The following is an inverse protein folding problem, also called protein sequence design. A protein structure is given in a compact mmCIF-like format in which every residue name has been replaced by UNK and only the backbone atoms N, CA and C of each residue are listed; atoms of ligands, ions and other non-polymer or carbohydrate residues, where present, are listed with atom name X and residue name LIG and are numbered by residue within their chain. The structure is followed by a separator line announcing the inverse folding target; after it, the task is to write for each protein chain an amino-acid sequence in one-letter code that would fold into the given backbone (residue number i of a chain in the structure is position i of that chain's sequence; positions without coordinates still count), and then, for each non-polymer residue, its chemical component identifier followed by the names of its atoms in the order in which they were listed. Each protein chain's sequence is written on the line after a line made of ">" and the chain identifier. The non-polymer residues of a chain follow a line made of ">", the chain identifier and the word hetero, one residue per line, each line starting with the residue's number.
data_IF_403163280504
#
_entry.id   IF_403163280504
#
_cell.length_a   1.000
_cell.length_b   1.000
_cell.length_c   1.000
_cell.angle_alpha   90.00
_cell.angle_beta   90.00
_cell.angle_gamma   90.00
#
_symmetry.space_group_name_H-M   'P 1'
#
loop_
_entity.id
_entity.type
_entity.pdbx_description
1 polymer ?
#
# COMPACT_ATOMS: atom_id res chain seq x y z
N UNK A 1 39.91 40.45 49.77
CA UNK A 1 40.27 39.75 48.71
C UNK A 1 39.49 38.61 48.38
N UNK A 2 38.10 38.73 47.63
CA UNK A 2 37.46 37.44 47.46
C UNK A 2 37.02 37.36 45.79
N UNK A 3 38.53 36.94 44.69
CA UNK A 3 37.99 36.04 43.38
C UNK A 3 36.47 35.66 43.37
N UNK A 4 35.54 36.33 42.91
CA UNK A 4 34.69 35.74 42.65
C UNK A 4 34.74 34.88 41.17
N UNK A 5 34.84 33.34 41.00
CA UNK A 5 34.78 32.87 39.60
C UNK A 5 33.12 32.92 38.68
N UNK A 6 33.30 33.75 38.02
CA UNK A 6 32.33 33.34 37.14
C UNK A 6 32.66 32.15 36.57
N UNK A 7 31.40 30.79 36.46
CA UNK A 7 31.81 29.81 35.68
C UNK A 7 29.86 30.49 34.90
N UNK A 8 30.94 30.57 33.50
CA UNK A 8 29.83 30.61 32.07
C UNK A 8 29.28 29.46 32.07
N UNK A 9 27.85 29.20 32.68
CA UNK A 9 26.99 27.94 32.00
C UNK A 9 26.97 28.37 30.49
N UNK A 10 27.77 27.74 29.22
CA UNK A 10 27.14 27.66 28.03
C UNK A 10 25.85 27.23 28.12
N UNK A 11 25.10 27.80 27.77
CA UNK A 11 23.57 26.59 27.23
C UNK A 11 23.93 26.24 25.81
N UNK A 12 24.04 25.41 25.73
CA UNK A 12 24.07 24.62 24.72
C UNK A 12 22.72 24.01 24.26
N UNK A 13 22.26 25.16 23.58
CA UNK A 13 21.04 24.49 22.71
C UNK A 13 21.62 23.41 21.69
N UNK A 14 21.16 21.81 22.38
CA UNK A 14 21.27 20.59 21.10
C UNK A 14 19.80 21.40 20.62
N UNK A 15 19.89 21.83 19.53
CA UNK A 15 18.78 21.78 18.69
C UNK A 15 19.00 20.41 17.91
N UNK A 16 18.39 19.42 19.11
CA UNK A 16 17.53 17.92 18.37
C UNK A 16 16.81 18.71 16.89
N UNK A 17 17.60 18.60 15.82
CA UNK A 17 16.88 18.11 14.50
C UNK A 17 16.01 16.44 15.25
N UNK A 18 15.08 16.77 15.51
CA UNK A 18 13.99 15.64 15.02
C UNK A 18 14.60 14.87 14.05
N UNK A 19 15.41 14.18 13.76
CA UNK A 19 15.26 13.21 12.72
C UNK A 19 13.96 12.33 12.27
N UNK A 20 13.53 12.82 12.08
CA UNK A 20 12.06 11.95 11.24
C UNK A 20 12.99 10.88 11.10
N UNK A 21 12.76 10.12 11.39
CA UNK A 21 13.25 8.25 11.01
C UNK A 21 12.26 8.15 9.90
N UNK A 22 13.06 8.11 8.87
CA UNK A 22 12.31 8.07 7.45
C UNK A 22 11.87 6.39 7.62
N UNK A 23 10.93 6.38 7.16
CA UNK A 23 9.62 5.48 7.12
C UNK A 23 10.80 4.39 5.97
N UNK A 24 11.40 3.54 5.53
CA UNK A 24 12.18 3.19 4.66
C UNK A 24 12.06 1.53 4.67
N UNK A 25 11.03 1.49 3.75
CA UNK A 25 10.93 -0.18 3.11
C UNK A 25 12.05 -0.94 3.40
N UNK A 26 12.30 -1.55 4.18
CA UNK A 26 13.26 -2.62 4.42
C UNK A 26 13.14 -3.66 3.90
N UNK A 27 14.06 -4.05 2.04
CA UNK A 27 13.35 -5.25 1.40
C UNK A 27 14.20 -6.54 2.50
N UNK A 28 13.84 -7.31 2.76
CA UNK A 28 14.04 -8.60 3.27
C UNK A 28 14.11 -9.91 2.48
N UNK A 29 13.91 -10.19 1.22
CA UNK A 29 14.18 -10.93 0.14
C UNK A 29 14.02 -10.08 -1.08
N UNK A 30 15.42 -10.08 -1.64
CA UNK A 30 15.49 -9.37 -3.32
C UNK A 30 14.82 -10.33 -4.20
N UNK A 31 14.89 -9.98 -5.65
CA UNK A 31 15.18 -11.36 -6.64
C UNK A 31 16.23 -11.00 -7.25
N UNK A 32 16.87 -11.81 -7.24
CA UNK A 32 17.98 -12.19 -8.11
C UNK A 32 18.14 -12.21 -9.28
N UNK A 33 16.75 -12.67 -10.17
CA UNK A 33 16.45 -12.10 -11.92
C UNK A 33 16.18 -10.85 -11.71
N UNK A 34 16.12 -10.05 -11.26
CA UNK A 34 15.39 -8.32 -11.18
C UNK A 34 15.73 -7.91 -12.16
N UNK A 35 15.90 -7.07 -13.22
CA UNK A 35 16.24 -6.67 -14.12
C UNK A 35 17.81 -5.48 -13.52
N UNK A 36 18.23 -5.36 -14.17
CA UNK A 36 19.57 -4.49 -13.69
C UNK A 36 19.19 -3.30 -14.75
N UNK A 37 19.28 -2.00 -13.53
CA UNK A 37 18.69 -0.61 -14.06
C UNK A 37 19.44 0.66 -13.50
N UNK A 38 19.73 1.74 -14.50
CA UNK A 38 20.47 2.62 -13.65
C UNK A 38 19.10 3.85 -13.70
N UNK A 39 19.48 4.25 -12.49
CA UNK A 39 18.75 5.82 -12.24
C UNK A 39 20.00 6.65 -11.62
N UNK A 40 20.69 7.34 -12.33
CA UNK A 40 21.33 8.41 -11.84
C UNK A 40 20.93 9.33 -11.43
N UNK A 41 21.80 9.70 -10.44
CA UNK A 41 21.39 10.68 -9.09
C UNK A 41 20.90 12.50 -10.39
N UNK A 42 19.80 12.94 -10.13
CA UNK A 42 19.14 13.93 -10.57
C UNK A 42 19.67 15.13 -10.56
N UNK A 43 19.95 15.77 -11.34
CA UNK A 43 20.85 16.87 -11.46
C UNK A 43 20.06 18.43 -10.78
N UNK A 44 20.70 18.95 -9.73
CA UNK A 44 20.32 20.25 -9.11
C UNK A 44 20.84 21.18 -9.92
N UNK A 45 19.85 21.93 -10.27
CA UNK A 45 20.39 23.55 -11.18
C UNK A 45 20.31 24.66 -10.19
N UNK A 46 19.95 24.69 -9.12
CA UNK A 46 19.69 25.65 -8.19
C UNK A 46 20.71 25.72 -7.35
N UNK A 47 20.80 26.35 -6.15
CA UNK A 47 21.57 26.81 -5.46
C UNK A 47 21.81 25.48 -4.09
N UNK A 48 22.74 24.99 -3.26
CA UNK A 48 22.65 24.56 -1.70
C UNK A 48 22.16 23.09 -2.62
N UNK A 49 21.20 22.46 -1.93
CA UNK A 49 21.09 20.92 -1.76
C UNK A 49 19.56 21.23 -2.27
N UNK A 50 19.26 19.95 -2.98
CA UNK A 50 17.94 19.85 -3.74
C UNK A 50 16.67 20.00 -2.59
N UNK A 51 15.60 20.11 -2.39
CA UNK A 51 14.86 20.13 -1.41
C UNK A 51 14.20 18.49 -1.54
N UNK A 52 14.27 17.62 -2.74
CA UNK A 52 13.83 16.61 -2.38
C UNK A 52 14.74 15.73 -3.56
N UNK A 53 15.67 14.64 -3.56
CA UNK A 53 15.99 13.88 -3.84
C UNK A 53 15.16 12.78 -4.86
N UNK A 54 15.18 13.32 -6.18
CA UNK A 54 13.89 12.86 -7.41
C UNK A 54 14.71 11.16 -7.85
N UNK A 55 15.40 10.97 -7.64
CA UNK A 55 16.68 10.61 -8.33
C UNK A 55 16.57 9.06 -6.90
N UNK A 56 16.83 9.65 -5.92
CA UNK A 56 16.87 8.15 -4.83
C UNK A 56 15.20 7.97 -4.45
N UNK A 57 14.10 8.21 -4.99
CA UNK A 57 12.77 7.99 -4.95
C UNK A 57 12.35 7.39 -6.12
N UNK A 58 12.91 7.84 -7.49
CA UNK A 58 12.55 6.67 -8.69
C UNK A 58 13.51 5.09 -8.11
N UNK A 59 14.56 5.24 -7.97
CA UNK A 59 15.62 4.35 -8.05
C UNK A 59 14.40 3.30 -6.22
N UNK A 60 14.23 3.88 -5.44
CA UNK A 60 13.46 3.20 -4.45
C UNK A 60 12.27 2.69 -4.77
N UNK A 61 11.32 3.25 -5.97
CA UNK A 61 10.11 2.78 -6.44
C UNK A 61 10.53 1.42 -7.06
N UNK A 62 11.47 1.69 -8.14
CA UNK A 62 11.97 0.12 -8.97
C UNK A 62 12.15 -0.68 -8.15
N UNK A 63 13.29 -0.72 -7.04
CA UNK A 63 13.62 -1.31 -6.43
C UNK A 63 12.28 -2.35 -5.53
N UNK A 64 11.74 -1.17 -5.04
CA UNK A 64 10.41 -2.08 -4.16
C UNK A 64 9.50 -2.83 -5.25
N UNK A 65 9.47 -2.18 -6.12
CA UNK A 65 8.70 -3.41 -7.39
C UNK A 65 9.09 -4.53 -7.30
N UNK A 66 10.24 -5.19 -6.66
CA UNK A 66 10.77 -6.50 -6.88
C UNK A 66 11.28 -7.03 -8.48
N UNK A 67 10.89 -5.71 -9.52
CA UNK A 67 10.94 -6.15 -10.81
C UNK A 67 12.47 -5.77 -11.42
N UNK A 68 13.12 -4.59 -10.22
CA UNK A 68 14.19 -4.01 -11.01
C UNK A 68 15.37 -4.05 -9.80
N UNK A 69 16.84 -4.16 -10.43
CA UNK A 69 17.76 -3.96 -9.36
C UNK A 69 18.86 -2.62 -9.45
N UNK A 70 18.34 -1.76 -9.36
CA UNK A 70 18.66 -0.43 -9.65
C UNK A 70 20.34 -0.55 -9.18
N UNK A 71 21.25 -0.37 -10.13
CA UNK A 71 23.03 -0.33 -9.66
C UNK A 71 22.90 1.13 -8.13
N UNK A 72 24.28 0.66 -8.17
CA UNK A 72 24.76 1.78 -6.59
C UNK A 72 25.16 3.01 -7.58
N UNK A 73 24.81 4.35 -7.09
CA UNK A 73 25.44 5.41 -8.10
C UNK A 73 27.40 5.88 -7.82
N UNK A 74 27.44 4.66 -6.93
CA UNK A 74 29.18 4.76 -7.02
C UNK A 74 29.83 3.95 -8.07
N UNK A 75 29.34 2.86 -8.75
CA UNK A 75 29.45 2.19 -9.63
C UNK A 75 29.23 2.73 -10.80
N UNK A 76 28.24 3.79 -11.01
CA UNK A 76 27.91 4.11 -12.27
C UNK A 76 29.32 4.77 -13.25
N UNK A 77 29.64 4.32 -14.57
CA UNK A 77 30.08 4.89 -15.27
C UNK A 77 30.32 6.47 -15.70
N UNK A 78 29.24 6.56 -15.74
CA UNK A 78 28.59 8.40 -16.20
C UNK A 78 27.92 8.94 -15.10
N UNK A 79 27.80 10.39 -15.41
CA UNK A 79 26.71 11.09 -14.02
C UNK A 79 26.08 11.89 -15.70
N UNK A 80 25.14 11.18 -16.94
CA UNK A 80 24.39 12.03 -17.57
C UNK A 80 23.40 13.16 -17.00
N UNK A 81 23.49 13.82 -17.41
CA UNK A 81 21.75 14.59 -16.72
C UNK A 81 20.96 14.78 -18.06
N UNK A 82 21.21 14.03 -19.02
CA UNK A 82 20.18 14.36 -20.11
C UNK A 82 20.92 13.17 -21.06
N UNK A 83 19.77 12.66 -21.80
CA UNK A 83 19.92 11.39 -22.76
C UNK A 83 21.35 11.44 -23.51
N UNK A 84 21.60 12.60 -24.33
CA UNK A 84 22.32 13.02 -24.99
C UNK A 84 23.93 12.79 -24.63
N UNK A 85 23.98 12.87 -23.38
CA UNK A 85 25.10 12.50 -22.42
C UNK A 85 25.90 11.49 -22.36
N UNK A 86 24.30 10.65 -22.80
CA UNK A 86 24.72 9.14 -22.19
C UNK A 86 25.71 8.47 -23.62
N UNK A 87 26.82 7.77 -23.13
CA UNK A 87 27.68 6.57 -23.70
C UNK A 87 27.03 5.38 -23.64
N UNK A 88 26.24 4.95 -24.61
CA UNK A 88 25.57 3.26 -24.34
C UNK A 88 26.48 2.65 -24.01
N UNK A 89 27.80 2.01 -24.79
CA UNK A 89 28.60 1.57 -24.42
C UNK A 89 29.45 0.95 -22.92
N UNK A 90 29.53 2.11 -22.74
CA UNK A 90 29.82 2.13 -21.37
C UNK A 90 28.77 1.51 -20.04
N UNK A 91 27.54 1.77 -20.31
CA UNK A 91 25.91 0.89 -19.30
C UNK A 91 26.40 -0.30 -19.84
N UNK A 92 26.03 -0.64 -21.20
CA UNK A 92 26.07 -1.92 -21.86
C UNK A 92 27.25 -2.74 -21.43
N UNK A 93 28.16 -2.47 -20.98
CA UNK A 93 29.83 -3.37 -20.34
C UNK A 93 29.44 -3.89 -19.41
N UNK A 94 28.24 -3.29 -18.40
CA UNK A 94 27.81 -3.15 -17.03
C UNK A 94 26.69 -4.52 -17.15
N UNK A 95 25.73 -4.23 -18.42
CA UNK A 95 24.92 -5.12 -18.37
C UNK A 95 23.68 -4.40 -18.04
N UNK A 96 23.56 -3.21 -17.90
CA UNK A 96 22.75 -2.36 -17.53
C UNK A 96 22.40 -1.50 -19.57
N UNK A 97 20.86 -2.30 -19.63
CA UNK A 97 20.21 -1.95 -20.98
C UNK A 97 19.36 -0.30 -20.74
N UNK A 98 18.96 0.11 -19.51
CA UNK A 98 18.09 1.22 -19.31
C UNK A 98 18.75 1.84 -18.05
N UNK A 99 18.67 3.17 -18.53
CA UNK A 99 19.30 4.45 -18.06
C UNK A 99 18.44 5.58 -17.86
N UNK A 100 17.76 5.91 -16.72
CA UNK A 100 17.18 6.83 -16.01
C UNK A 100 17.85 8.08 -15.75
N UNK A 101 18.00 9.26 -16.56
CA UNK A 101 18.23 10.62 -16.07
C UNK A 101 17.50 11.61 -16.01
N UNK A 102 17.90 12.52 -15.07
CA UNK A 102 16.90 13.69 -15.27
C UNK A 102 17.66 14.80 -14.67
N UNK A 103 17.23 15.74 -14.58
CA UNK A 103 17.06 17.27 -13.94
C UNK A 103 15.98 18.21 -12.95
N UNK A 104 16.53 18.69 -12.07
CA UNK A 104 15.15 19.68 -11.21
C UNK A 104 15.84 20.58 -11.27
N UNK A 105 14.86 21.93 -11.88
CA UNK A 105 15.16 23.29 -12.22
C UNK A 105 14.43 23.84 -11.14
N UNK A 106 14.86 25.17 -10.36
CA UNK A 106 14.18 26.13 -9.76
C UNK A 106 13.26 27.14 -10.57
N UNK A 107 12.17 27.35 -10.27
CA UNK A 107 11.71 28.53 -10.97
C UNK A 107 11.71 29.78 -10.26
N UNK A 108 11.42 30.78 -10.96
CA UNK A 108 11.56 32.02 -10.14
C UNK A 108 10.60 32.77 -9.56
N UNK A 109 9.51 32.00 -10.17
CA UNK A 109 7.77 32.02 -8.85
C UNK A 109 7.30 31.00 -8.14
N UNK A 110 8.95 30.06 -7.24
CA UNK A 110 8.83 29.58 -6.45
C UNK A 110 8.49 27.89 -6.80
N UNK A 111 7.80 27.82 -8.23
CA UNK A 111 7.80 26.09 -8.80
C UNK A 111 9.06 25.77 -8.88
N UNK A 112 9.34 24.22 -9.48
CA UNK A 112 10.20 23.85 -9.66
C UNK A 112 10.06 22.72 -10.89
N UNK A 113 10.75 22.29 -11.86
CA UNK A 113 10.91 22.06 -13.17
C UNK A 113 11.40 20.65 -12.99
N UNK A 114 10.84 19.77 -12.94
CA UNK A 114 11.52 18.08 -13.06
C UNK A 114 11.10 17.48 -14.31
N UNK A 115 12.17 16.97 -14.68
CA UNK A 115 11.98 16.34 -15.94
C UNK A 115 13.22 14.92 -16.29
N UNK A 116 12.66 14.09 -16.62
CA UNK A 116 13.51 12.48 -16.88
C UNK A 116 13.41 12.25 -18.21
N UNK A 117 14.56 11.63 -18.91
CA UNK A 117 14.10 10.69 -19.99
C UNK A 117 14.73 9.66 -19.52
N UNK A 118 14.24 8.35 -20.21
CA UNK A 118 14.86 6.89 -19.96
C UNK A 118 15.48 6.14 -21.52
N UNK A 119 16.19 6.09 -21.26
CA UNK A 119 17.17 5.81 -22.30
C UNK A 119 17.47 4.43 -22.57
N UNK A 120 17.31 3.65 -23.92
CA UNK A 120 17.56 2.44 -23.89
C UNK A 120 19.25 2.20 -24.22
N UNK A 121 19.96 1.76 -23.95
CA UNK A 121 21.58 1.82 -24.35
C UNK A 121 21.73 0.01 -24.69
N UNK A 122 20.83 -0.78 -25.49
CA UNK A 122 21.26 -1.40 -26.02
C UNK A 122 21.92 -1.69 -27.24
N UNK A 123 21.22 -0.74 -28.09
CA UNK A 123 21.60 -0.04 -29.23
C UNK A 123 23.27 0.64 -29.48
N UNK A 124 24.01 0.66 -30.28
CA UNK A 124 25.35 1.79 -31.00
C UNK A 124 24.56 3.14 -30.56
N UNK A 125 23.80 3.46 -30.63
CA UNK A 125 23.08 5.19 -29.92
C UNK A 125 22.18 4.92 -28.98
N UNK A 126 22.16 5.44 -27.93
CA UNK A 126 21.24 5.79 -26.89
C UNK A 126 19.72 6.56 -27.96
N UNK A 127 18.80 5.56 -26.92
CA UNK A 127 17.10 5.71 -27.61
C UNK A 127 16.71 5.77 -26.58
N UNK A 128 16.09 7.81 -26.61
CA UNK A 128 15.15 7.89 -25.47
C UNK A 128 13.79 7.20 -26.00
N UNK A 129 13.00 6.43 -25.05
CA UNK A 129 12.09 5.58 -24.87
C UNK A 129 10.88 5.76 -24.15
N UNK A 130 11.23 6.76 -23.05
CA UNK A 130 10.12 7.57 -22.17
C UNK A 130 10.57 8.99 -21.97
N UNK A 131 10.15 10.07 -21.91
CA UNK A 131 10.22 11.03 -21.37
C UNK A 131 9.30 12.05 -20.63
N UNK A 132 9.39 12.91 -19.69
CA UNK A 132 8.27 14.05 -19.38
C UNK A 132 9.08 15.21 -18.20
N UNK A 133 7.96 16.14 -18.59
CA UNK A 133 8.71 16.72 -17.62
C UNK A 133 7.32 17.54 -17.09
N UNK A 134 7.51 17.81 -15.43
CA UNK A 134 6.54 18.25 -14.50
C UNK A 134 6.93 19.81 -13.52
N UNK A 135 6.15 20.74 -14.03
CA UNK A 135 5.75 22.12 -13.58
C UNK A 135 4.92 22.07 -12.02
N UNK A 136 5.35 22.24 -11.27
CA UNK A 136 5.14 21.68 -9.54
C UNK A 136 5.82 22.90 -8.44
N UNK A 137 4.79 22.33 -7.64
CA UNK A 137 5.53 23.41 -6.09
C UNK A 137 6.18 22.41 -5.65
N UNK A 138 7.10 22.80 -4.37
CA UNK A 138 7.68 21.99 -3.56
C UNK A 138 6.99 20.81 -2.87
N UNK A 139 5.71 21.00 -2.40
CA UNK A 139 5.09 19.59 -1.52
C UNK A 139 4.87 18.46 -2.94
N UNK A 140 4.70 19.18 -3.96
CA UNK A 140 4.45 17.53 -5.21
C UNK A 140 5.57 17.10 -5.44
N UNK A 141 6.68 17.80 -5.18
CA UNK A 141 8.47 16.64 -5.56
C UNK A 141 8.45 15.19 -5.66
N UNK A 142 8.09 14.88 -4.26
CA UNK A 142 8.17 13.74 -3.96
C UNK A 142 7.09 12.84 -5.20
N UNK A 143 5.45 13.35 -4.77
CA UNK A 143 4.88 12.89 -6.19
C UNK A 143 5.14 12.78 -7.53
N UNK A 144 5.93 13.83 -8.11
CA UNK A 144 6.78 13.83 -9.26
C UNK A 144 7.94 13.09 -9.07
N UNK A 145 8.74 12.57 -8.57
CA UNK A 145 9.40 11.26 -8.42
C UNK A 145 8.42 10.04 -8.43
N UNK A 146 7.28 9.65 -7.77
CA UNK A 146 6.50 8.53 -8.20
C UNK A 146 5.82 9.20 -9.76
N UNK A 147 5.60 10.06 -9.78
CA UNK A 147 4.97 9.78 -11.17
C UNK A 147 6.29 9.23 -12.51
N UNK A 148 7.40 9.81 -12.16
CA UNK A 148 8.23 8.95 -13.04
C UNK A 148 8.60 7.42 -12.91
N UNK A 149 8.68 7.52 -12.14
CA UNK A 149 8.62 5.77 -11.20
C UNK A 149 7.62 4.70 -12.21
N UNK A 150 6.01 5.74 -11.98
CA UNK A 150 5.16 4.82 -12.56
C UNK A 150 5.24 4.59 -14.37
N UNK A 151 5.65 6.08 -15.08
CA UNK A 151 5.22 5.88 -16.35
C UNK A 151 6.94 5.15 -16.62
N UNK A 152 8.21 5.17 -16.31
CA UNK A 152 9.15 3.95 -16.43
C UNK A 152 8.89 2.56 -16.09
N UNK A 153 7.72 2.64 -14.92
CA UNK A 153 7.72 0.91 -14.78
C UNK A 153 7.02 0.60 -15.91
N UNK A 154 5.96 1.47 -15.99
CA UNK A 154 4.88 1.16 -17.63
C UNK A 154 5.80 0.68 -19.02
N UNK A 155 6.63 1.81 -18.94
CA UNK A 155 7.33 1.97 -20.19
C UNK A 155 8.26 0.34 -20.27
N UNK A 156 9.01 -0.68 -19.36
CA UNK A 156 9.30 -1.10 -19.14
C UNK A 156 8.60 -2.76 -19.19
N UNK A 157 7.32 -3.00 -18.25
CA UNK A 157 6.73 -3.82 -17.95
C UNK A 157 5.60 -3.91 -18.92
N UNK A 158 5.13 -3.04 -19.10
CA UNK A 158 3.35 -2.83 -19.71
C UNK A 158 2.06 -2.81 -18.93
N UNK A 159 2.89 -3.10 -17.33
CA UNK A 159 1.58 -2.62 -16.29
C UNK A 159 2.07 -1.10 -15.57
N UNK A 160 1.20 -0.58 -15.64
CA UNK A 160 0.22 0.39 -14.90
C UNK A 160 1.35 0.64 -12.78
N UNK A 161 2.31 1.28 -13.44
CA UNK A 161 2.79 1.69 -11.80
C UNK A 161 1.60 2.01 -10.88
N UNK A 162 2.05 1.73 -9.73
CA UNK A 162 1.17 1.53 -8.23
C UNK A 162 1.71 2.60 -7.40
N UNK A 163 3.10 3.64 -7.91
CA UNK A 163 4.04 4.35 -6.67
C UNK A 163 3.04 5.73 -6.18
N UNK A 164 2.18 6.30 -7.20
CA UNK A 164 1.23 6.78 -6.44
C UNK A 164 -0.01 7.08 -5.47
N UNK A 165 -0.03 5.51 -5.59
CA UNK A 165 -1.16 5.25 -3.97
C UNK A 165 -0.43 5.33 -2.83
N UNK A 166 -1.71 4.85 -1.40
CA UNK A 166 -1.68 5.49 -0.47
C UNK A 166 -2.01 3.84 0.28
N UNK A 167 -1.60 3.70 1.41
CA UNK A 167 -1.60 2.93 2.40
C UNK A 167 -2.83 3.56 3.50
N UNK A 168 -3.78 2.99 4.00
CA UNK A 168 -4.24 3.03 5.05
C UNK A 168 -3.92 1.98 6.21
N UNK A 169 -4.21 2.00 7.59
CA UNK A 169 -3.79 1.27 8.40
C UNK A 169 -4.06 1.84 9.97
N UNK A 170 -4.28 0.79 11.15
CA UNK A 170 -4.18 0.95 11.94
C UNK A 170 -3.20 0.75 13.17
N UNK A 171 -3.02 1.61 14.18
CA UNK A 171 -1.71 1.85 14.56
C UNK A 171 -2.77 2.08 16.30
N UNK A 172 -1.71 0.83 17.10
CA UNK A 172 -1.67 0.77 18.58
C UNK A 172 -0.83 0.77 19.19
N UNK A 173 -0.80 2.04 19.73
CA UNK A 173 0.35 2.74 20.81
C UNK A 173 -0.04 2.47 22.65
N UNK A 174 0.86 1.88 22.66
CA UNK A 174 1.24 1.93 24.05
C UNK A 174 0.66 3.13 25.18
N UNK A 175 -0.31 3.43 25.15
CA UNK A 175 -0.84 3.97 26.80
C UNK A 175 -1.29 5.46 25.48
N UNK A 176 -1.96 6.55 26.64
CA UNK A 176 -2.35 7.91 26.28
C UNK A 176 -3.81 7.38 25.66
N UNK A 177 -4.62 8.78 25.58
CA UNK A 177 -6.06 9.09 25.76
C UNK A 177 -6.43 8.53 24.92
N UNK A 178 -5.65 8.09 23.45
CA UNK A 178 -6.09 7.74 22.19
C UNK A 178 -5.08 6.65 21.64
N UNK A 179 -5.29 5.55 22.03
CA UNK A 179 -4.35 4.59 21.78
C UNK A 179 -4.66 4.35 20.39
N UNK A 180 -5.33 4.65 19.94
CA UNK A 180 -5.69 4.01 18.67
C UNK A 180 -5.67 5.24 17.61
N UNK A 181 -4.97 5.03 16.09
CA UNK A 181 -5.26 5.53 15.38
C UNK A 181 -5.03 5.22 13.99
N UNK A 182 -6.27 5.52 13.15
CA UNK A 182 -6.60 5.53 11.38
C UNK A 182 -5.20 6.22 11.33
N UNK A 183 -4.59 5.78 10.10
CA UNK A 183 -3.80 6.40 9.24
C UNK A 183 -3.98 6.08 8.06
N UNK A 184 -3.60 7.31 7.48
CA UNK A 184 -2.96 7.27 6.01
C UNK A 184 -1.42 7.50 5.45
N UNK A 185 -1.01 7.03 4.90
CA UNK A 185 0.20 7.12 4.42
C UNK A 185 0.49 7.19 2.71
N UNK A 186 1.40 7.35 2.22
CA UNK A 186 1.97 7.02 0.64
C UNK A 186 2.38 5.37 1.03
N UNK A 187 2.36 4.98 -0.35
CA UNK A 187 3.07 2.99 -0.25
C UNK A 187 3.88 2.97 0.56
N UNK A 188 4.98 4.14 0.22
CA UNK A 188 6.04 3.38 0.85
C UNK A 188 6.28 3.87 2.47
N UNK A 189 5.62 4.41 2.99
CA UNK A 189 5.58 4.93 4.13
C UNK A 189 5.69 6.37 4.59
N UNK A 190 5.75 6.99 3.89
CA UNK A 190 6.20 8.62 3.55
C UNK A 190 4.36 9.78 3.77
N UNK A 191 4.97 10.72 4.07
CA UNK A 191 3.80 11.76 4.09
C UNK A 191 2.64 11.14 4.66
N UNK A 192 2.60 10.41 6.05
CA UNK A 192 2.13 9.80 7.30
C UNK A 192 1.16 11.15 7.23
N UNK A 193 -0.21 11.32 7.71
CA UNK A 193 -1.50 11.67 8.55
C UNK A 193 -2.12 10.97 9.35
N UNK A 194 -2.88 11.19 10.36
CA UNK A 194 -4.04 10.60 11.34
C UNK A 194 -5.46 11.13 10.73
N UNK A 195 -5.92 9.96 10.14
CA UNK A 195 -7.52 10.05 9.75
C UNK A 195 -8.73 10.26 11.18
N UNK A 196 -8.10 9.19 11.98
CA UNK A 196 -9.11 9.33 13.24
C UNK A 196 -7.95 9.14 14.42
N UNK A 197 -8.15 9.37 15.06
CA UNK A 197 -7.92 9.09 16.86
C UNK A 197 -8.71 8.74 17.79
N UNK A 198 -8.91 7.45 18.44
CA UNK A 198 -9.95 6.77 19.00
C UNK A 198 -9.14 6.64 20.47
N UNK A 199 -10.20 6.53 22.03
CA UNK A 199 -9.96 6.25 23.05
C UNK A 199 -9.95 4.09 22.52
N UNK A 200 -10.90 3.49 21.75
CA UNK A 200 -11.14 2.55 21.44
C UNK A 200 -10.87 1.93 20.13
N UNK A 201 -10.47 0.36 20.14
CA UNK A 201 -10.45 -0.30 18.98
C UNK A 201 -10.92 0.48 17.62
N UNK A 202 -10.10 0.57 16.57
CA UNK A 202 -10.52 0.85 15.53
C UNK A 202 -10.16 -0.47 14.65
N UNK A 203 -10.80 -0.80 13.10
CA UNK A 203 -10.82 -2.53 12.64
C UNK A 203 -10.94 -1.89 11.26
N UNK A 204 -10.48 -2.86 10.25
CA UNK A 204 -10.71 -3.14 8.90
C UNK A 204 -11.08 -1.97 8.00
N UNK A 205 -10.02 -1.47 7.55
CA UNK A 205 -10.07 0.16 7.16
C UNK A 205 -10.57 -0.02 5.36
N UNK A 206 -11.21 0.37 4.88
CA UNK A 206 -11.92 0.26 2.94
C UNK A 206 -11.91 1.28 2.45
N UNK A 207 -10.93 1.86 1.33
CA UNK A 207 -11.04 2.65 0.87
C UNK A 207 -12.41 2.26 0.04
N UNK A 208 -12.97 3.58 -0.51
CA UNK A 208 -13.49 4.45 -1.63
C UNK A 208 -13.05 4.54 -3.06
N UNK A 209 -13.35 3.85 -4.00
CA UNK A 209 -12.95 3.63 -5.58
C UNK A 209 -12.28 5.10 -6.18
N UNK A 210 -12.92 6.16 -5.37
CA UNK A 210 -12.50 7.52 -5.97
C UNK A 210 -10.90 7.80 -4.74
N UNK A 211 -10.82 7.12 -3.97
CA UNK A 211 -9.89 7.19 -2.48
C UNK A 211 -10.34 8.62 -1.93
N UNK A 212 -11.53 9.20 -1.95
CA UNK A 212 -12.15 10.28 -1.57
C UNK A 212 -12.41 9.88 0.21
N UNK A 213 -12.93 8.33 0.28
CA UNK A 213 -13.11 8.16 1.60
C UNK A 213 -12.61 7.03 2.16
N UNK A 214 -12.83 7.09 3.45
CA UNK A 214 -12.67 5.70 4.00
C UNK A 214 -13.68 5.04 4.80
N UNK A 215 -14.07 3.98 4.98
CA UNK A 215 -15.12 3.19 5.54
C UNK A 215 -14.00 2.32 6.83
N UNK A 216 -14.26 1.84 7.94
CA UNK A 216 -14.12 1.35 9.40
C UNK A 216 -14.95 0.99 10.48
N UNK A 217 -14.30 0.46 11.06
CA UNK A 217 -14.97 -0.05 12.15
C UNK A 217 -14.42 0.63 13.48
N UNK A 218 -15.39 1.37 14.23
CA UNK A 218 -14.92 2.17 15.78
C UNK A 218 -15.42 1.55 16.85
N UNK A 219 -15.40 1.34 18.06
CA UNK A 219 -15.89 1.10 19.33
C UNK A 219 -15.85 1.94 20.17
N UNK A 220 -15.87 3.41 20.17
CA UNK A 220 -16.54 4.46 20.77
C UNK A 220 -17.83 4.54 20.78
N UNK A 221 -18.81 4.06 20.72
CA UNK A 221 -20.08 3.97 21.06
C UNK A 221 -20.38 2.81 22.31
N UNK A 222 -19.02 2.06 22.41
CA UNK A 222 -19.21 0.48 23.82
C UNK A 222 -19.43 -0.44 22.47
N UNK A 223 -19.74 -0.33 21.23
CA UNK A 223 -19.80 -1.72 20.42
C UNK A 223 -19.08 -1.13 18.93
N UNK A 224 -19.38 -2.55 18.45
CA UNK A 224 -18.47 -2.07 16.69
C UNK A 224 -20.37 -1.14 16.19
N UNK A 225 -19.50 -0.19 15.81
CA UNK A 225 -19.94 0.48 14.88
C UNK A 225 -19.27 0.42 13.17
N UNK A 226 -20.04 0.56 11.81
CA UNK A 226 -19.38 0.96 10.80
C UNK A 226 -19.68 2.34 10.42
N UNK A 227 -18.68 3.57 9.69
CA UNK A 227 -18.71 4.32 9.81
C UNK A 227 -17.56 4.76 8.36
N UNK A 228 -18.41 5.92 8.07
CA UNK A 228 -17.37 5.83 6.47
C UNK A 228 -17.18 7.71 6.53
N UNK A 229 -16.08 7.69 6.58
CA UNK A 229 -15.10 9.23 6.94
C UNK A 229 -14.57 9.63 5.19
N UNK A 230 -15.41 10.78 5.44
CA UNK A 230 -14.96 11.79 4.14
C UNK A 230 -13.14 12.78 4.57
N UNK A 231 -12.15 12.29 3.67
CA UNK A 231 -10.97 12.77 4.32
C UNK A 231 -10.60 14.34 3.83
N UNK A 232 -11.48 14.76 2.95
CA UNK A 232 -11.30 16.11 2.24
C UNK A 232 -11.55 16.84 3.63
N UNK A 233 -12.21 16.62 4.28
CA UNK A 233 -13.00 17.36 5.17
C UNK A 233 -13.15 17.17 6.98
N UNK A 234 -12.96 15.14 6.93
CA UNK A 234 -12.83 14.89 7.99
C UNK A 234 -14.28 14.57 8.68
N UNK A 235 -15.35 14.85 7.60
CA UNK A 235 -16.70 14.57 8.04
C UNK A 235 -17.05 12.66 7.79
N UNK A 236 -17.52 12.13 9.34
CA UNK A 236 -18.02 11.05 9.44
C UNK A 236 -19.78 10.90 9.63
N UNK A 237 -20.20 10.03 8.23
CA UNK A 237 -21.24 9.22 8.62
C UNK A 237 -21.51 8.06 9.12
N UNK A 238 -22.44 7.49 10.31
CA UNK A 238 -22.58 6.02 10.17
C UNK A 238 -23.05 5.18 9.41
N UNK A 239 -22.93 4.25 9.66
CA UNK A 239 -23.26 3.44 8.21
C UNK A 239 -24.10 2.40 8.55
N UNK A 240 -23.88 1.78 10.19
CA UNK A 240 -24.39 0.88 10.60
C UNK A 240 -23.87 0.81 12.10
N UNK A 241 -25.11 0.31 12.97
CA UNK A 241 -24.82 0.17 14.47
C UNK A 241 -25.99 -0.53 14.75
N UNK A 242 -26.01 -1.79 14.05
CA UNK A 242 -27.05 -2.57 14.98
C UNK A 242 -26.56 -3.09 16.03
N UNK A 243 -27.66 -4.16 17.00
CA UNK A 243 -26.85 -5.15 17.71
C UNK A 243 -25.84 -6.34 17.49
N UNK A 244 -25.20 -6.16 18.51
CA UNK A 244 -23.81 -7.11 18.06
C UNK A 244 -22.90 -6.83 16.97
N UNK A 245 -22.26 -7.47 15.97
CA UNK A 245 -21.27 -7.21 15.26
C UNK A 245 -21.78 -6.22 13.50
N UNK A 246 -21.16 -5.53 13.57
CA UNK A 246 -21.11 -4.32 12.05
C UNK A 246 -19.36 -4.21 11.88
N UNK A 247 -19.23 -4.78 10.93
CA UNK A 247 -17.83 -4.95 9.99
C UNK A 247 -17.70 -5.63 8.92
N UNK A 248 -16.38 -5.30 8.83
CA UNK A 248 -16.09 -5.41 7.26
C UNK A 248 -16.12 -4.98 6.16
N UNK A 249 -16.41 -3.57 6.37
CA UNK A 249 -16.38 -3.00 4.89
C UNK A 249 -15.94 -3.55 3.73
N UNK A 250 -16.81 -3.14 2.32
CA UNK A 250 -15.77 -3.44 1.40
C UNK A 250 -16.75 -2.55 0.17
N UNK A 251 -16.56 -1.11 -0.59
CA UNK A 251 -17.00 -0.69 -1.10
C UNK A 251 -16.53 -1.15 -2.61
N UNK A 252 -17.86 -1.13 -3.62
CA UNK A 252 -17.39 -1.96 -4.97
C UNK A 252 -16.94 -1.05 -5.88
N UNK A 253 -15.88 -1.51 -6.70
CA UNK A 253 -15.63 -1.06 -7.84
C UNK A 253 -16.31 0.20 -8.47
N UNK A 254 -17.31 -0.22 -8.74
CA UNK A 254 -18.07 1.22 -9.22
C UNK A 254 -19.12 2.30 -8.21
N UNK A 255 -18.21 2.17 -7.11
CA UNK A 255 -18.58 3.21 -5.90
C UNK A 255 -20.04 3.31 -5.21
N UNK A 256 -20.84 2.22 -5.75
CA UNK A 256 -22.27 2.44 -5.74
C UNK A 256 -23.01 1.79 -4.42
N UNK A 257 -21.97 0.90 -4.25
CA UNK A 257 -22.59 -0.09 -2.99
C UNK A 257 -21.92 0.25 -2.02
N UNK A 258 -21.79 -0.76 -0.62
CA UNK A 258 -20.98 -0.90 0.56
C UNK A 258 -21.46 -2.27 1.02
N UNK A 259 -20.30 -3.38 0.76
CA UNK A 259 -20.98 -4.37 1.39
C UNK A 259 -19.84 -4.20 2.63
N UNK A 260 -20.97 -5.36 3.91
CA UNK A 260 -20.43 -5.36 4.82
C UNK A 260 -21.36 -6.65 5.81
N UNK A 261 -20.33 -7.54 7.08
CA UNK A 261 -20.93 -7.76 7.93
C UNK A 261 -21.76 -7.75 8.99
N UNK A 262 -23.18 -7.84 9.52
CA UNK A 262 -24.13 -7.44 10.31
C UNK A 262 -24.71 -8.87 11.03
N UNK A 263 -24.68 -8.86 12.13
CA UNK A 263 -25.61 -9.75 13.01
C UNK A 263 -27.19 -9.74 13.35
N UNK A 264 -27.37 -8.85 12.51
CA UNK A 264 -28.85 -8.22 12.90
C UNK A 264 -30.25 -9.07 12.79
N UNK A 265 -29.88 -10.70 12.07
CA UNK A 265 -30.43 -11.11 11.65
C UNK A 265 -30.04 -12.52 12.50
N UNK A 266 -29.09 -12.60 13.47
CA UNK A 266 -29.09 -13.59 14.88
C UNK A 266 -27.83 -13.80 14.63
N UNK A 267 -27.33 -14.81 13.16
CA UNK A 267 -25.99 -14.52 12.57
C UNK A 267 -25.10 -13.75 12.32
N UNK A 268 -24.12 -13.74 11.74
CA UNK A 268 -23.10 -12.98 11.31
C UNK A 268 -23.39 -13.28 9.27
N UNK A 269 -24.13 -12.64 8.92
CA UNK A 269 -23.95 -12.68 7.24
C UNK A 269 -23.64 -11.25 6.82
N UNK A 270 -23.74 -11.71 5.01
CA UNK A 270 -23.65 -10.26 4.23
C UNK A 270 -24.38 -9.47 3.91
N UNK A 271 -24.65 -8.18 4.09
CA UNK A 271 -25.36 -7.24 3.63
C UNK A 271 -24.98 -6.54 2.49
N UNK A 272 -25.77 -5.81 1.94
CA UNK A 272 -25.21 -4.67 0.63
C UNK A 272 -26.13 -3.59 0.73
N UNK A 273 -25.34 -2.35 0.86
CA UNK A 273 -25.85 -0.88 0.91
C UNK A 273 -25.74 -0.16 0.08
N UNK A 274 -26.80 -0.10 -0.70
CA UNK A 274 -26.73 0.93 -1.73
C UNK A 274 -26.45 2.43 -1.18
N UNK A 275 -25.51 2.95 -1.75
CA UNK A 275 -25.11 4.34 -1.37
C UNK A 275 -25.45 5.53 -1.61
N UNK A 276 -26.43 5.42 -2.34
CA UNK A 276 -27.18 6.39 -2.90
C UNK A 276 -28.46 6.43 -2.14
N UNK A 277 -29.36 5.56 -2.25
CA UNK A 277 -30.81 5.67 -1.41
C UNK A 277 -30.60 4.91 0.02
N UNK A 278 -29.11 4.56 0.54
CA UNK A 278 -29.36 4.32 1.83
C UNK A 278 -30.08 2.69 2.13
N UNK A 279 -30.34 2.33 1.41
CA UNK A 279 -31.32 0.52 1.31
C UNK A 279 -30.27 -0.25 1.96
N UNK A 280 -30.17 -1.25 2.58
CA UNK A 280 -29.81 -2.51 2.94
C UNK A 280 -30.57 -3.67 2.67
N UNK A 281 -29.25 -4.66 1.74
CA UNK A 281 -30.12 -6.14 1.51
C UNK A 281 -29.54 -6.85 1.90
N UNK A 282 -29.90 -8.19 2.40
CA UNK A 282 -29.03 -9.33 3.01
C UNK A 282 -28.70 -9.93 1.68
N UNK A 283 -27.31 -10.59 1.94
CA UNK A 283 -26.79 -11.25 0.69
C UNK A 283 -26.82 -12.64 0.57
N UNK A 284 -26.06 -12.73 2.10
CA UNK A 284 -26.23 -14.52 2.53
C UNK A 284 -27.43 -14.63 3.82
N UNK A 285 -27.94 -15.58 3.97
CA UNK A 285 -29.24 -16.09 5.30
C UNK A 285 -29.01 -17.18 5.72
N UNK A 286 -27.66 -17.84 5.52
CA UNK A 286 -27.39 -19.03 6.56
C UNK A 286 -27.17 -18.83 7.77
N UNK A 287 -27.47 -19.81 8.79
CA UNK A 287 -26.91 -19.92 9.88
C UNK A 287 -25.41 -19.80 10.86
N UNK A 288 -24.81 -19.99 9.45
CA UNK A 288 -23.18 -20.02 9.12
C UNK A 288 -23.13 -18.82 9.12
N UNK A 289 -21.34 -18.29 9.95
CA UNK A 289 -21.11 -17.33 9.41
C UNK A 289 -20.42 -16.71 8.28
N UNK A 290 -20.98 -15.29 7.90
CA UNK A 290 -20.55 -14.72 6.82
C UNK A 290 -20.07 -13.64 7.09
N UNK A 291 -18.41 -13.68 6.78
CA UNK A 291 -17.74 -12.11 6.54
C UNK A 291 -16.77 -11.62 5.99
N UNK A 292 -16.09 -10.58 5.95
CA UNK A 292 -15.13 -10.68 5.17
C UNK A 292 -15.49 -10.55 3.74
N UNK A 293 -16.78 -9.45 3.12
CA UNK A 293 -16.32 -9.35 1.72
C UNK A 293 -15.39 -8.99 1.06
N UNK A 294 -15.17 -8.88 -0.39
CA UNK A 294 -14.30 -8.45 -0.96
C UNK A 294 -14.86 -8.46 -2.32
N UNK A 295 -15.02 -7.48 -3.33
CA UNK A 295 -15.48 -7.43 -4.70
C UNK A 295 -14.76 -7.94 -5.65
N UNK A 296 -15.49 -8.54 -6.84
CA UNK A 296 -14.64 -8.83 -7.80
C UNK A 296 -15.07 -7.60 -9.04
N UNK A 297 -14.32 -7.55 -9.82
CA UNK A 297 -14.20 -6.37 -10.81
C UNK A 297 -15.49 -5.84 -11.51
N UNK A 298 -16.49 -6.79 -11.47
CA UNK A 298 -18.05 -6.63 -12.07
C UNK A 298 -19.18 -5.72 -11.01
N UNK A 299 -18.77 -5.55 -9.44
CA UNK A 299 -19.51 -4.95 -8.89
C UNK A 299 -21.24 -5.86 -8.80
N UNK A 300 -21.19 -7.34 -8.67
CA UNK A 300 -22.46 -7.98 -8.91
C UNK A 300 -21.65 -9.26 -8.35
N UNK A 301 -20.88 -9.51 -7.72
CA UNK A 301 -20.19 -10.77 -7.17
C UNK A 301 -19.30 -10.37 -5.92
N UNK A 302 -19.54 -10.76 -4.71
CA UNK A 302 -18.62 -11.17 -3.51
C UNK A 302 -17.61 -12.39 -3.89
N UNK A 303 -16.43 -11.97 -3.19
CA UNK A 303 -15.42 -13.40 -2.25
C UNK A 303 -16.14 -13.13 -0.88
N UNK A 304 -16.31 -14.02 0.06
CA UNK A 304 -15.96 -13.70 1.62
C UNK A 304 -15.59 -15.10 1.91
N UNK A 305 -15.28 -15.10 3.41
CA UNK A 305 -15.31 -15.96 4.36
C UNK A 305 -16.39 -16.68 5.01
N UNK A 306 -16.80 -17.67 5.01
CA UNK A 306 -17.82 -18.33 5.52
C UNK A 306 -17.41 -19.95 6.37
N UNK A 307 -17.86 -20.43 7.57
CA UNK A 307 -17.77 -21.66 8.18
C UNK A 307 -19.03 -22.45 7.87
N UNK A 308 -19.86 -22.24 6.87
CA UNK A 308 -20.56 -22.84 6.56
C UNK A 308 -19.95 -24.68 5.98
N UNK A 309 -19.18 -24.83 5.62
CA UNK A 309 -18.32 -26.30 4.96
C UNK A 309 -17.54 -27.00 6.42
N UNK A 310 -17.90 -26.31 7.78
CA UNK A 310 -17.55 -26.75 9.24
C UNK A 310 -16.11 -25.78 9.19
N UNK A 311 -15.39 -25.33 9.03
CA UNK A 311 -14.04 -24.65 9.40
C UNK A 311 -14.31 -23.25 7.98
N UNK A 312 -13.90 -22.05 8.62
CA UNK A 312 -13.83 -21.35 7.67
C UNK A 312 -12.81 -21.71 5.84
N UNK A 313 -13.77 -20.75 4.95
CA UNK A 313 -13.29 -21.03 3.50
C UNK A 313 -13.61 -19.67 2.91
N UNK A 314 -12.81 -19.43 1.76
CA UNK A 314 -13.71 -18.18 0.98
C UNK A 314 -14.49 -19.04 0.19
N UNK A 315 -15.55 -18.23 -0.25
CA UNK A 315 -17.05 -18.43 -1.13
C UNK A 315 -17.05 -17.33 -2.00
N UNK A 316 -17.95 -17.76 -2.98
CA UNK A 316 -18.48 -16.84 -4.14
C UNK A 316 -20.16 -16.54 -3.93
N UNK A 317 -20.59 -15.38 -3.77
CA UNK A 317 -21.80 -15.27 -4.44
C UNK A 317 -22.40 -14.11 -5.21
N UNK A 318 -23.65 -14.21 -5.46
CA UNK A 318 -23.98 -13.01 -6.15
C UNK A 318 -24.70 -11.93 -5.25
N UNK A 319 -24.72 -10.38 -5.43
CA UNK A 319 -25.62 -9.42 -4.87
C UNK A 319 -26.91 -9.82 -4.92
N UNK A 320 -27.48 -10.11 -6.17
CA UNK A 320 -28.83 -10.32 -6.33
C UNK A 320 -29.39 -11.82 -6.22
N UNK A 321 -28.85 -12.78 -5.64
CA UNK A 321 -29.09 -14.10 -5.25
C UNK A 321 -28.51 -15.57 -5.52
N UNK A 322 -28.47 -16.31 -4.96
CA UNK A 322 -27.64 -17.76 -5.72
C UNK A 322 -27.10 -18.70 -4.33
N UNK A 323 -27.26 -19.60 -4.37
CA UNK A 323 -26.37 -20.24 -3.48
C UNK A 323 -24.87 -20.05 -3.42
N UNK A 324 -24.11 -19.95 -2.44
CA UNK A 324 -22.79 -19.41 -2.21
C UNK A 324 -21.82 -20.64 -3.08
N UNK A 325 -20.92 -20.27 -3.77
CA UNK A 325 -20.28 -21.52 -4.14
C UNK A 325 -18.88 -21.19 -3.28
N UNK A 326 -18.06 -22.63 -2.88
CA UNK A 326 -16.74 -22.81 -2.12
C UNK A 326 -15.63 -22.52 -3.68
N UNK A 327 -14.75 -21.86 -3.03
CA UNK A 327 -13.20 -21.42 -4.02
C UNK A 327 -12.54 -21.88 -3.41
N UNK A 328 -11.92 -22.38 -2.08
CA UNK A 328 -11.12 -22.72 -1.74
C UNK A 328 -10.97 -24.21 -0.87
N UNK A 329 -10.08 -25.08 -1.08
CA UNK A 329 -10.06 -26.86 -0.97
C UNK A 329 -8.79 -27.02 -0.38
N UNK A 330 -7.61 -26.36 -0.59
CA UNK A 330 -6.35 -26.47 0.13
C UNK A 330 -6.20 -25.82 1.17
N UNK A 331 -5.41 -26.34 2.31
CA UNK A 331 -5.44 -25.74 3.81
C UNK A 331 -6.72 -26.11 4.49
N UNK A 332 -6.50 -26.85 6.18
CA UNK A 332 -7.27 -26.51 7.06
C UNK A 332 -7.94 -25.28 6.95
N UNK A 333 -7.71 -24.20 6.95
CA UNK A 333 -8.37 -22.78 6.68
C UNK A 333 -8.15 -21.92 5.73
N UNK A 334 -9.11 -20.89 5.38
CA UNK A 334 -8.63 -19.85 4.42
C UNK A 334 -10.09 -18.71 4.49
N UNK A 335 -8.89 -17.82 4.55
CA UNK A 335 -9.99 -16.42 4.82
C UNK A 335 -9.79 -14.85 4.70
N UNK A 336 -10.22 -14.15 5.30
CA UNK A 336 -9.66 -12.42 4.91
C UNK A 336 -9.27 -12.48 3.76
N UNK A 337 -10.39 -12.68 2.17
CA UNK A 337 -9.40 -12.71 0.89
C UNK A 337 -10.36 -11.24 0.47
N UNK A 338 -8.62 -10.65 -0.37
CA UNK A 338 -9.10 -9.78 -1.60
C UNK A 338 -9.01 -10.21 -2.94
N UNK A 339 -9.78 -9.26 -4.18
CA UNK A 339 -9.41 -9.88 -5.33
C UNK A 339 -8.91 -9.13 -5.99
N UNK A 340 -8.19 -9.60 -6.84
CA UNK A 340 -7.52 -8.74 -8.07
C UNK A 340 -8.01 -7.75 -8.69
N UNK A 341 -7.79 -6.59 -8.95
CA UNK A 341 -8.61 -5.87 -9.76
C UNK A 341 -8.92 -6.14 -10.98
N UNK A 342 -7.93 -7.47 -11.71
CA UNK A 342 -8.61 -8.23 -12.94
C UNK A 342 -9.02 -8.91 -13.00
N UNK A 343 -9.49 -9.45 -11.66
CA UNK A 343 -10.66 -11.06 -11.49
C UNK A 343 -9.59 -12.15 -11.64
N UNK A 344 -8.69 -12.20 -11.91
CA UNK A 344 -7.93 -13.10 -12.22
C UNK A 344 -7.52 -14.28 -10.83
N UNK A 345 -7.11 -13.16 -9.47
CA UNK A 345 -6.80 -14.33 -8.71
C UNK A 345 -7.02 -13.75 -7.36
N UNK A 346 -7.03 -13.89 -6.70
CA UNK A 346 -7.42 -13.99 -4.83
C UNK A 346 -6.31 -14.32 -4.32
N UNK A 347 -5.68 -13.07 -3.08
CA UNK A 347 -5.21 -13.31 -2.27
C UNK A 347 -5.78 -13.37 -0.74
N UNK A 348 -5.50 -14.44 0.14
CA UNK A 348 -6.11 -15.08 1.61
C UNK A 348 -4.92 -15.16 2.81
N UNK A 349 -5.26 -15.49 3.61
CA UNK A 349 -5.20 -16.18 4.78
C UNK A 349 -5.53 -17.56 5.08
N UNK A 350 -4.35 -18.33 4.57
CA UNK A 350 -4.38 -19.45 4.41
C UNK A 350 -3.62 -20.62 5.47
N UNK A 351 -4.53 -21.16 6.11
CA UNK A 351 -4.02 -21.56 7.81
C UNK A 351 -3.66 -23.10 7.02
N UNK A 352 -2.49 -23.89 7.83
CA UNK A 352 -2.02 -25.03 7.60
C UNK A 352 -1.05 -25.13 8.86
N UNK A 353 -0.98 -26.08 9.54
CA UNK A 353 -0.10 -27.10 10.47
C UNK A 353 -0.07 -25.94 12.06
N UNK A 354 -0.88 -25.14 11.63
CA UNK A 354 -0.96 -24.05 12.74
C UNK A 354 -0.38 -22.70 12.95
N UNK A 355 0.04 -22.37 11.34
CA UNK A 355 0.58 -21.41 10.98
C UNK A 355 -0.53 -20.66 9.84
N UNK A 356 -0.18 -19.07 9.90
CA UNK A 356 -1.31 -18.67 8.80
C UNK A 356 -0.35 -17.85 8.22
N UNK A 357 -0.22 -17.94 6.62
CA UNK A 357 0.85 -17.83 5.72
C UNK A 357 -0.54 -16.69 4.43
N UNK A 358 0.44 -16.05 3.90
CA UNK A 358 -0.59 -15.19 2.81
C UNK A 358 -0.73 -16.04 1.78
N UNK A 359 -1.54 -16.55 0.83
CA UNK A 359 -1.55 -17.58 -0.21
C UNK A 359 -2.54 -16.96 -1.19
N UNK A 360 -2.08 -16.92 -2.20
CA UNK A 360 -2.59 -16.56 -3.57
C UNK A 360 -3.10 -17.92 -3.98
N UNK A 361 -4.98 -18.00 -4.80
CA UNK A 361 -5.03 -18.42 -5.54
C UNK A 361 -5.45 -18.09 -7.11
N UNK A 362 -5.45 -18.79 -7.96
CA UNK A 362 -5.97 -18.68 -9.67
C UNK A 362 -7.13 -18.86 -9.49
N UNK A 363 -8.07 -18.03 -9.83
CA UNK A 363 -9.23 -18.13 -9.88
C UNK A 363 -10.04 -18.69 -11.35
N UNK A 364 -8.92 -18.98 -12.38
CA UNK A 364 -9.11 -19.60 -13.72
C UNK A 364 -9.06 -21.34 -13.15
N UNK A 365 -7.45 -21.41 -12.83
CA UNK A 365 -7.38 -22.81 -12.34
C UNK A 365 -7.77 -23.15 -11.25
N UNK A 366 -7.72 -23.00 -10.07
CA UNK A 366 -7.99 -23.15 -8.57
C UNK A 366 -6.53 -23.26 -7.87
N UNK A 367 -5.27 -22.99 -8.60
CA UNK A 367 -4.32 -23.74 -8.00
C UNK A 367 -3.30 -22.19 -6.89
N UNK A 368 -3.15 -22.63 -6.02
CA UNK A 368 -3.06 -22.18 -4.45
C UNK A 368 -1.39 -22.12 -4.37
N UNK A 369 -0.75 -21.17 -4.19
CA UNK A 369 0.76 -20.72 -3.97
C UNK A 369 0.75 -19.34 -2.34
N UNK A 370 1.46 -20.61 -1.44
CA UNK A 370 1.65 -19.83 -0.56
C UNK A 370 3.28 -18.95 -0.69
N UNK A 371 2.77 -17.61 -0.31
CA UNK A 371 3.63 -16.50 -0.56
C UNK A 371 4.78 -15.77 0.35
N UNK A 372 4.29 -16.38 1.55
CA UNK A 372 4.99 -16.10 2.94
C UNK A 372 5.26 -17.42 4.08
N UNK A 373 6.27 -16.76 4.53
CA UNK A 373 6.52 -17.70 5.24
C UNK A 373 6.94 -17.58 6.78
N UNK A 374 6.50 -16.28 7.11
CA UNK A 374 6.39 -15.00 7.99
C UNK A 374 5.06 -16.01 9.08
N UNK A 375 5.29 -15.37 10.32
CA UNK A 375 4.19 -15.78 11.67
C UNK A 375 3.03 -14.73 11.59
N UNK A 376 1.83 -15.67 11.60
CA UNK A 376 0.50 -15.00 11.82
C UNK A 376 0.09 -14.11 10.87
N UNK A 377 0.22 -14.49 9.88
CA UNK A 377 0.38 -13.34 8.60
C UNK A 377 -1.59 -13.29 8.23
N UNK A 378 -2.00 -11.50 8.22
CA UNK A 378 -3.30 -11.47 8.68
C UNK A 378 -3.48 -10.50 7.50
N UNK A 379 -4.55 -9.66 7.39
CA UNK A 379 -5.59 -8.83 6.36
C UNK A 379 -4.54 -8.16 5.01
N UNK A 380 -4.36 -9.25 4.48
CA UNK A 380 -3.90 -8.83 3.08
C UNK A 380 -4.63 -7.83 2.16
N UNK A 381 -4.01 -7.20 1.48
CA UNK A 381 -4.70 -6.22 0.41
C UNK A 381 -3.51 -6.01 -0.64
N UNK A 382 -4.41 -6.00 -1.90
CA UNK A 382 -3.71 -6.07 -3.24
C UNK A 382 -3.48 -4.77 -3.44
N UNK A 383 -2.00 -4.84 -4.16
CA UNK A 383 -1.72 -2.84 -5.06
C UNK A 383 -2.84 -2.98 -5.99
N UNK A 384 -3.78 -1.93 -6.78
CA UNK A 384 -4.36 -1.77 -7.56
C UNK A 384 -4.05 -2.29 -9.13
N UNK A 385 -2.41 -2.28 -9.35
CA UNK A 385 -1.93 -2.97 -10.06
C UNK A 385 -1.48 -4.79 -10.35
N UNK A 386 -2.22 -5.03 -9.18
CA UNK A 386 -1.63 -6.42 -9.24
C UNK A 386 -0.55 -7.33 -8.85
N UNK A 387 0.36 -6.22 -8.54
CA UNK A 387 2.52 -6.96 -8.33
C UNK A 387 2.50 -7.19 -6.94
N UNK A 388 1.64 -6.07 -6.13
CA UNK A 388 2.39 -6.24 -4.93
C UNK A 388 0.88 -6.34 -3.93
N UNK A 389 1.21 -6.93 -2.73
CA UNK A 389 0.54 -7.17 -1.39
C UNK A 389 0.98 -7.29 -0.27
N UNK A 390 0.34 -5.90 0.42
CA UNK A 390 0.63 -5.40 1.81
C UNK A 390 -0.26 -6.40 2.94
N UNK A 391 0.60 -6.87 4.13
CA UNK A 391 -0.81 -7.51 4.98
C UNK A 391 0.45 -6.57 6.32
N UNK A 392 -0.68 -7.38 7.41
CA UNK A 392 0.15 -7.60 8.55
C UNK A 392 0.78 -8.69 8.78
N UNK A 393 1.92 -8.74 10.30
CA UNK A 393 2.38 -9.95 10.92
C UNK A 393 2.74 -9.88 12.09
N UNK A 394 2.78 -10.91 12.82
CA UNK A 394 3.49 -10.80 14.39
C UNK A 394 5.13 -11.11 14.25
N UNK A 395 5.87 -10.39 14.78
CA UNK A 395 7.02 -10.24 14.94
C UNK A 395 7.49 -9.95 16.38
N UNK A 396 7.89 -10.84 16.96
CA UNK A 396 8.23 -10.91 18.46
C UNK A 396 7.17 -10.36 19.02
N UNK A 397 6.86 -9.23 20.04
CA UNK A 397 5.76 -8.93 20.42
C UNK A 397 4.71 -7.78 20.11
N UNK A 398 5.00 -7.56 18.87
CA UNK A 398 4.17 -6.59 17.87
C UNK A 398 4.22 -7.28 16.51
N UNK A 399 3.00 -6.04 16.22
CA UNK A 399 2.54 -6.48 14.72
C UNK A 399 3.26 -5.62 13.87
N UNK A 400 3.63 -5.46 12.54
CA UNK A 400 4.35 -4.96 11.59
C UNK A 400 3.55 -5.21 10.20
N UNK A 401 3.68 -4.37 9.32
CA UNK A 401 3.14 -4.39 7.78
C UNK A 401 4.50 -4.83 6.77
N UNK A 402 4.17 -5.86 6.42
CA UNK A 402 5.08 -6.11 5.14
C UNK A 402 4.42 -6.29 3.99
N UNK A 403 5.36 -6.68 2.67
CA UNK A 403 5.12 -5.85 1.42
C UNK A 403 5.62 -8.04 0.71
N UNK A 404 5.15 -8.28 0.18
CA UNK A 404 5.19 -9.75 -0.62
C UNK A 404 5.05 -9.23 -2.34
N UNK A 405 5.35 -9.77 -3.03
CA UNK A 405 5.08 -9.17 -4.68
C UNK A 405 4.30 -10.37 -4.65
N UNK A 406 3.28 -10.89 -5.86
CA UNK A 406 1.71 -11.87 -5.72
C UNK A 406 2.95 -12.62 -7.18
N UNK A 407 4.05 -12.46 -7.28
CA UNK A 407 4.94 -14.38 -6.95
C UNK A 407 5.70 -14.48 -6.09
N UNK A 408 5.46 -13.71 -4.88
CA UNK A 408 6.34 -14.56 -3.95
C UNK A 408 7.75 -14.03 -3.50
N UNK A 409 8.90 -13.57 -4.47
CA UNK A 409 9.70 -13.84 -4.65
C UNK A 409 10.45 -13.01 -3.97
N UNK A 410 9.65 -11.76 -4.03
CA UNK A 410 10.60 -10.15 -3.21
C UNK A 410 9.47 -10.33 -1.87
N UNK A 411 10.51 -9.77 -0.95
CA UNK A 411 9.55 -9.30 0.37
C UNK A 411 10.50 -8.07 0.46
N UNK A 412 9.81 -7.29 1.32
CA UNK A 412 9.97 -6.24 1.98
C UNK A 412 9.21 -5.44 3.60
N UNK A 413 9.58 -5.11 4.41
CA UNK A 413 8.89 -4.74 5.90
C UNK A 413 9.02 -3.13 5.67
N UNK A 414 7.44 -2.66 5.76
CA UNK A 414 7.32 -0.87 6.44
C UNK A 414 7.40 -1.37 8.17
N UNK A 415 9.05 -0.37 8.35
CA UNK A 415 9.40 -0.12 9.94
C UNK A 415 8.14 0.63 10.45
N UNK A 416 7.88 0.03 11.65
CA UNK A 416 6.66 0.59 12.61
C UNK A 416 7.37 1.80 13.21
N UNK A 417 6.27 2.78 13.61
CA UNK A 417 6.89 3.99 13.71
C UNK A 417 6.76 3.96 15.25
N UNK A 418 5.84 3.90 15.79
CA UNK A 418 5.51 4.05 17.43
C UNK A 418 4.44 2.83 17.44
N UNK A 419 4.31 1.99 17.50
CA UNK A 419 2.77 0.80 18.29
C UNK A 419 3.25 -0.23 17.01
N UNK A 420 1.93 -1.06 17.18
CA UNK A 420 1.60 -2.11 16.63
C UNK A 420 1.04 -2.05 15.60
N UNK A 421 1.14 -2.30 14.29
CA UNK A 421 0.75 -2.00 12.88
C UNK A 421 0.00 -2.82 12.27
N UNK A 422 -1.49 -2.71 12.07
CA UNK A 422 -2.61 -3.97 11.61
C UNK A 422 -3.25 -3.16 10.54
N UNK A 423 -4.43 -4.23 10.25
CA UNK A 423 -5.03 -3.67 9.04
C UNK A 423 -4.87 -2.95 8.23
N UNK A 424 -3.88 -3.23 7.15
CA UNK A 424 -3.35 -2.41 5.94
C UNK A 424 -5.21 -2.85 4.92
N UNK A 425 -4.87 -1.53 4.25
CA UNK A 425 -5.48 -1.15 3.16
C UNK A 425 -4.82 -0.66 1.90
N UNK A 426 -5.04 -1.15 0.80
CA UNK A 426 -3.92 -0.77 -0.12
C UNK A 426 -5.36 0.31 -0.90
N UNK A 427 -4.84 1.82 -1.24
CA UNK A 427 -5.64 2.25 -1.87
C UNK A 427 -5.58 2.22 -3.39
N UNK A 428 -7.07 2.19 -4.12
CA UNK A 428 -6.90 2.59 -5.62
C UNK A 428 -6.35 3.67 -6.11
N UNK A 429 -5.84 3.58 -7.45
CA UNK A 429 -5.49 4.86 -8.11
C UNK A 429 -5.73 6.14 -7.14
N UNK A 430 -5.04 6.93 -6.98
CA UNK A 430 -5.35 8.18 -6.78
C UNK A 430 -5.07 9.21 -7.89
#
# INVERSE_FOLDING_TARGET
>A
MKQAIRVAFGLLMMLATAAQAEVRIQITQGVDSARPIAVVPFKWAGPGTPPQDIGSIVSADLRNSGKFNPIDSARMPQQPTTAAEVTPAAWSALGINDVVVGQIQPGGDGSYLVSYQLVDTSGASGTVISQNQYKITKEWLRYAGHTASDEVFQKLTGIKGAFRTRIAYVVQTNGGKFPYELRVADYDGYNQFVVHRSPEPLMSPAWSPDGSKLAYVTFESGRSALVVQTLANGAVRQIADFPRHNGAPAFSPDGTKLAMALSKSGSLNLYVMNLSSGQISQVTDGRSNSTEPTWYPDSQNLAFTSDQGGRPQVYKVNINGGAPQRLTWEGSQNQDSDVSSDGKFLVMVSSANGSQHIAKQDLETGAVQVLTDTFLDETPSIAPNGTMIIYSSSQGLGKVLQLVSTDGRFKARLPATDGQVSFPAWSPYL
#
